data_IF_814664530544
#
_entry.id   IF_814664530544
#
_cell.length_a   1.000
_cell.length_b   1.000
_cell.length_c   1.000
_cell.angle_alpha   90.00
_cell.angle_beta   90.00
_cell.angle_gamma   90.00
#
_symmetry.space_group_name_H-M   'P 1'
#
loop_
_entity.id
_entity.type
_entity.pdbx_description
1 polymer ?
#
# COMPACT_ATOMS: atom_id res chain seq x y z
N UNK A 1 13.95 -16.90 6.49
CA UNK A 1 12.99 -15.66 6.90
C UNK A 1 12.76 -14.68 5.26
N UNK A 2 12.96 -15.27 4.29
CA UNK A 2 13.21 -14.86 2.89
C UNK A 2 11.20 -14.64 2.50
N UNK A 3 10.57 -16.11 2.61
CA UNK A 3 9.30 -15.87 2.44
C UNK A 3 8.56 -15.53 2.88
N UNK A 4 8.80 -14.40 4.21
CA UNK A 4 7.41 -13.76 5.49
C UNK A 4 7.91 -12.50 3.89
N UNK A 5 8.91 -11.72 3.81
CA UNK A 5 9.35 -11.06 3.29
C UNK A 5 8.62 -10.71 1.65
N UNK A 6 8.69 -11.82 1.13
CA UNK A 6 7.67 -11.78 -0.13
C UNK A 6 6.49 -11.67 0.48
N UNK A 7 5.98 -12.30 1.19
CA UNK A 7 4.51 -12.13 1.30
C UNK A 7 3.95 -11.13 2.10
N UNK A 8 4.85 -10.30 2.96
CA UNK A 8 4.48 -8.52 3.19
C UNK A 8 4.81 -7.81 2.38
N UNK A 9 5.60 -8.00 1.69
CA UNK A 9 5.91 -7.14 0.09
C UNK A 9 4.42 -7.08 -0.95
N UNK A 10 3.94 -8.35 -1.16
CA UNK A 10 3.09 -8.63 -2.12
C UNK A 10 1.63 -7.88 -1.07
N UNK A 11 1.11 -8.69 -0.12
CA UNK A 11 -0.10 -8.28 0.67
C UNK A 11 0.45 -6.23 0.81
N UNK A 12 0.93 -5.88 0.64
CA UNK A 12 1.19 -4.50 1.37
C UNK A 12 0.98 -3.55 0.41
N UNK A 13 1.96 -3.78 -0.81
CA UNK A 13 2.10 -3.06 -1.98
C UNK A 13 1.54 -3.31 -3.06
N UNK A 14 0.80 -4.65 -3.34
CA UNK A 14 -0.32 -4.81 -4.32
C UNK A 14 -1.40 -5.04 -3.51
N UNK A 15 -1.88 -6.30 -2.62
CA UNK A 15 -3.78 -7.01 -2.68
C UNK A 15 -3.97 -5.32 -2.00
N UNK A 16 -3.14 -5.08 -1.24
CA UNK A 16 -3.66 -3.33 -0.15
C UNK A 16 -4.69 -2.85 -1.09
N UNK A 17 -3.94 -1.60 -2.01
CA UNK A 17 -4.07 -0.78 -2.83
C UNK A 17 -5.24 -1.23 -3.86
N UNK A 18 -5.13 -2.56 -4.55
CA UNK A 18 -6.26 -3.15 -5.74
C UNK A 18 -7.18 -3.14 -4.86
N UNK A 19 -7.42 -4.10 -3.60
CA UNK A 19 -9.04 -3.74 -2.60
C UNK A 19 -9.58 -2.66 -2.28
N UNK A 20 -8.78 -1.68 -2.29
CA UNK A 20 -9.27 -0.14 -1.73
C UNK A 20 -9.29 0.14 -3.54
N UNK A 21 -9.10 0.16 -4.38
CA UNK A 21 -9.50 0.14 -6.05
C UNK A 21 -11.08 -0.84 -6.04
N UNK A 22 -11.08 -1.93 -5.58
CA UNK A 22 -11.94 -2.27 -6.03
C UNK A 22 -13.38 -2.59 -5.24
N UNK A 23 -12.46 -1.94 -3.67
CA UNK A 23 -13.76 -0.81 -2.84
C UNK A 23 -14.29 0.22 -3.34
N UNK A 24 -13.83 1.44 -3.46
CA UNK A 24 -14.14 2.39 -4.31
C UNK A 24 -14.97 3.26 -5.20
N UNK A 25 -14.94 1.67 -6.13
CA UNK A 25 -15.57 1.00 -7.30
C UNK A 25 -17.16 0.35 -7.15
N UNK A 26 -16.97 -0.51 -5.86
CA UNK A 26 -18.36 -1.32 -5.35
C UNK A 26 -19.12 -0.27 -4.79
N UNK A 27 -18.36 0.91 -3.68
CA UNK A 27 -19.07 1.74 -3.41
C UNK A 27 -19.79 3.36 -4.02
N UNK A 28 -19.31 3.19 -5.30
CA UNK A 28 -19.15 4.55 -6.20
C UNK A 28 -18.60 5.73 -5.70
N UNK A 29 -17.79 5.91 -4.46
CA UNK A 29 -17.25 7.16 -4.07
C UNK A 29 -16.65 8.61 -5.17
N UNK A 30 -16.88 9.72 -4.47
CA UNK A 30 -16.31 10.37 -4.68
C UNK A 30 -15.06 10.61 -5.66
N UNK A 31 -14.50 11.10 -6.85
CA UNK A 31 -13.14 10.78 -6.73
C UNK A 31 -12.49 11.28 -6.41
N UNK A 32 -12.45 12.80 -5.79
CA UNK A 32 -11.44 13.14 -4.82
C UNK A 32 -11.14 12.15 -3.89
N UNK A 33 -12.08 11.76 -2.84
CA UNK A 33 -12.00 10.92 -1.60
C UNK A 33 -11.29 9.39 -1.99
N UNK A 34 -11.59 8.82 -2.88
CA UNK A 34 -11.29 7.60 -3.71
C UNK A 34 -9.34 7.88 -4.34
N UNK A 35 -9.01 8.93 -4.71
CA UNK A 35 -7.97 9.67 -4.80
C UNK A 35 -7.14 9.38 -3.04
N UNK A 36 -7.35 10.16 -2.58
CA UNK A 36 -7.02 10.08 -1.02
C UNK A 36 -6.33 8.99 -0.64
N UNK A 37 -7.67 7.87 -0.57
CA UNK A 37 -7.61 6.26 -0.18
C UNK A 37 -6.46 5.67 -0.99
N UNK A 38 -6.40 5.78 -2.13
CA UNK A 38 -5.33 5.10 -2.97
C UNK A 38 -3.99 5.59 -2.59
N UNK A 39 -3.95 7.26 -2.55
CA UNK A 39 -2.85 7.34 -2.24
C UNK A 39 -2.54 6.52 -0.83
N UNK A 40 -3.19 6.79 -0.05
CA UNK A 40 -2.75 6.40 1.83
C UNK A 40 -2.77 4.36 1.54
N UNK A 41 -3.00 4.04 1.10
CA UNK A 41 -2.71 2.88 0.83
C UNK A 41 -1.59 2.39 0.19
N UNK A 42 -1.32 3.06 -0.88
CA UNK A 42 -0.32 2.99 -1.31
C UNK A 42 1.78 3.00 -0.60
N UNK A 43 1.25 3.96 0.84
CA UNK A 43 2.28 4.06 1.45
C UNK A 43 2.92 2.65 2.18
N UNK A 44 4.13 2.55 1.82
CA UNK A 44 4.78 1.34 2.59
C UNK A 44 4.64 1.72 4.20
N UNK A 45 4.85 0.00 5.32
CA UNK A 45 4.70 0.39 6.47
C UNK A 45 5.45 1.03 6.96
N UNK A 46 4.86 1.87 8.13
CA UNK A 46 5.33 2.79 8.70
C UNK A 46 6.48 2.34 9.57
N UNK A 47 7.49 3.24 10.08
CA UNK A 47 8.86 2.98 10.83
C UNK A 47 7.73 2.62 12.51
N UNK A 48 6.72 3.34 12.47
CA UNK A 48 5.79 3.16 13.83
C UNK A 48 5.97 1.35 14.41
N UNK A 49 5.61 0.69 13.12
CA UNK A 49 5.69 -0.94 13.15
C UNK A 49 6.83 -1.63 13.87
N UNK A 50 7.79 -0.83 13.63
CA UNK A 50 9.03 -1.63 14.05
C UNK A 50 9.42 -1.23 15.69
N UNK A 51 8.58 -0.44 16.46
CA UNK A 51 8.65 0.26 17.43
C UNK A 51 8.11 -0.81 18.33
N UNK A 52 6.45 -0.81 17.67
CA UNK A 52 5.49 -2.31 18.15
C UNK A 52 6.26 -3.21 18.15
N UNK A 53 7.12 -3.84 16.82
CA UNK A 53 6.88 -5.43 17.12
C UNK A 53 8.19 -5.17 18.10
N UNK A 54 8.95 -4.53 18.01
CA UNK A 54 10.02 -4.32 19.61
C UNK A 54 9.03 -4.42 21.21
N UNK A 55 7.59 -4.01 21.00
CA UNK A 55 6.61 -3.81 22.26
C UNK A 55 6.38 -5.35 22.31
N UNK A 56 5.16 -5.68 21.15
CA UNK A 56 4.93 -7.04 21.30
C UNK A 56 6.02 -8.35 21.61
N UNK A 57 7.17 -8.02 21.37
CA UNK A 57 8.07 -9.61 21.64
C UNK A 57 8.36 -9.67 20.13
N UNK A 58 7.93 -8.67 18.78
CA UNK A 58 8.17 -9.65 17.64
C UNK A 58 9.48 -9.74 17.13
N UNK A 59 9.44 -10.27 16.01
CA UNK A 59 10.67 -10.25 14.95
C UNK A 59 11.34 -8.74 14.86
N UNK A 60 11.71 -8.15 15.78
CA UNK A 60 12.39 -6.98 15.20
C UNK A 60 13.33 -6.41 13.98
N UNK A 61 14.24 -7.33 13.79
CA UNK A 61 15.30 -7.80 12.60
C UNK A 61 14.40 -8.00 11.37
N UNK A 62 13.20 -8.99 11.18
CA UNK A 62 12.18 -8.72 10.25
C UNK A 62 11.61 -7.87 10.01
N UNK A 63 10.93 -7.19 10.68
CA UNK A 63 10.71 -5.42 10.58
C UNK A 63 11.07 -5.16 9.63
N UNK A 64 12.34 -4.40 10.38
CA UNK A 64 13.27 -3.26 10.23
C UNK A 64 13.67 -3.89 8.65
N UNK A 65 13.68 -5.25 7.66
CA UNK A 65 13.88 -5.88 6.85
C UNK A 65 13.04 -5.58 5.39
N UNK A 66 11.60 -6.04 6.16
CA UNK A 66 10.26 -5.08 5.67
C UNK A 66 10.10 -3.75 5.25
N UNK A 67 10.85 -3.20 5.93
CA UNK A 67 10.60 -1.66 6.03
C UNK A 67 11.56 -0.85 5.22
N UNK A 68 12.85 -1.70 4.97
CA UNK A 68 13.60 -1.07 4.21
C UNK A 68 13.43 -1.53 2.61
N UNK A 69 12.70 -2.92 2.30
CA UNK A 69 12.62 -3.30 0.97
C UNK A 69 11.00 -2.93 0.41
N UNK A 70 10.27 -3.18 1.11
CA UNK A 70 9.00 -1.88 1.17
C UNK A 70 9.42 -0.21 0.94
N UNK A 71 9.90 0.71 1.35
CA UNK A 71 10.80 2.05 0.69
C UNK A 71 11.29 1.65 -0.39
N UNK A 72 12.20 0.87 -0.54
CA UNK A 72 12.49 0.55 -1.80
C UNK A 72 11.98 0.57 -2.92
N UNK A 73 11.08 -0.98 -3.02
CA UNK A 73 10.18 -1.08 -3.88
C UNK A 73 9.09 0.17 -4.25
N UNK A 74 8.83 0.94 -3.08
CA UNK A 74 7.58 1.59 -2.85
C UNK A 74 7.77 2.81 -3.83
N UNK A 75 9.46 3.12 -4.18
CA UNK A 75 9.93 4.19 -5.24
C UNK A 75 9.28 3.42 -6.87
N UNK A 76 8.97 2.68 -7.37
CA UNK A 76 8.41 2.33 -8.21
C UNK A 76 6.93 1.40 -7.73
N UNK A 77 6.64 1.45 -6.88
CA UNK A 77 4.48 1.33 -6.94
C UNK A 77 3.96 2.17 -6.95
N UNK A 78 4.34 3.20 -6.11
CA UNK A 78 4.05 4.41 -5.64
C UNK A 78 3.54 5.08 -6.97
N UNK A 79 4.25 5.21 -7.97
CA UNK A 79 4.08 6.22 -9.12
C UNK A 79 3.66 5.13 -10.48
N UNK A 80 3.50 3.69 -10.34
CA UNK A 80 2.59 2.73 -10.80
C UNK A 80 1.39 2.75 -10.20
N UNK A 81 0.57 2.82 -9.07
CA UNK A 81 -0.44 2.88 -8.48
C UNK A 81 -1.19 4.41 -8.68
N UNK A 82 -0.18 5.63 -8.71
CA UNK A 82 -0.96 6.77 -9.13
C UNK A 82 -1.33 7.02 -10.41
N UNK A 83 -0.21 6.42 -11.18
CA UNK A 83 -0.46 6.41 -12.78
C UNK A 83 -2.02 5.35 -12.96
N UNK A 84 -2.44 4.47 -12.50
CA UNK A 84 -3.55 3.45 -12.32
C UNK A 84 -4.80 4.38 -11.96
N UNK A 85 -4.31 4.98 -10.55
CA UNK A 85 -5.57 5.51 -10.25
C UNK A 85 -5.98 6.60 -10.93
N UNK A 86 -4.75 7.48 -11.27
CA UNK A 86 -5.33 8.53 -12.05
C UNK A 86 -5.80 8.42 -13.67
N UNK A 87 -5.73 7.47 -14.28
CA UNK A 87 -6.32 6.65 -15.26
C UNK A 87 -7.82 6.21 -14.88
N UNK A 88 -7.65 5.93 -13.73
CA UNK A 88 -9.08 5.02 -13.09
C UNK A 88 -10.16 5.97 -12.81
N UNK A 89 -9.62 7.22 -11.77
CA UNK A 89 -10.45 8.21 -11.48
C UNK A 89 -10.92 9.09 -12.65
N UNK A 90 -10.30 9.10 -13.93
CA UNK A 90 -10.78 9.95 -15.21
C UNK A 90 -11.58 9.76 -15.86
N UNK A 91 -11.94 8.36 -15.81
CA UNK A 91 -12.76 7.17 -16.63
C UNK A 91 -14.26 7.38 -15.43
N UNK A 92 -14.00 7.53 -14.48
CA UNK A 92 -15.64 7.69 -13.37
C UNK A 92 -15.62 9.30 -13.64
N UNK A 93 -14.82 10.13 -13.95
CA UNK A 93 -15.80 11.84 -14.13
C UNK A 93 -16.08 12.00 -15.21
N UNK A 94 -15.95 10.62 -16.18
CA UNK A 94 -16.37 11.02 -17.79
C UNK A 94 -17.84 10.18 -17.86
N UNK A 95 -18.03 9.22 -17.44
CA UNK A 95 -18.99 8.20 -17.50
C UNK A 95 -20.50 8.66 -16.23
#
# INVERSE_FOLDING_TARGET
QTWQLVVALFCKLLAFPALVVVATLLFKMAPGLSAVLLLLTCLPAPPSAYILARQLGGNVSLMANIITLQTLFAFFTIPLWVDIGDRFLWLNLIL
#
